data_IF_020862803517
#
_entry.id   IF_020862803517
#
_cell.length_a   1.000
_cell.length_b   1.000
_cell.length_c   1.000
_cell.angle_alpha   90.00
_cell.angle_beta   90.00
_cell.angle_gamma   90.00
#
_symmetry.space_group_name_H-M   'P 1'
#
loop_
_entity.id
_entity.type
_entity.pdbx_description
1 polymer ?
#
# COMPACT_ATOMS: atom_id res chain seq x y z
N UNK A 1 -4.16 38.83 -3.01
CA UNK A 1 -5.39 38.75 -2.98
C UNK A 1 -6.24 37.71 -1.67
N UNK A 2 -6.46 37.53 -0.34
CA UNK A 2 -6.63 36.78 0.42
C UNK A 2 -7.21 35.59 -0.10
N UNK A 3 -6.77 34.55 -0.28
CA UNK A 3 -6.79 33.20 -0.41
C UNK A 3 -6.46 32.01 0.74
N UNK A 4 -7.82 31.18 1.15
CA UNK A 4 -6.86 30.22 1.84
C UNK A 4 -5.55 29.42 1.39
N UNK A 5 -4.52 29.22 2.50
CA UNK A 5 -3.42 28.57 2.08
C UNK A 5 -3.83 26.86 1.97
N UNK A 6 -3.76 26.28 0.91
CA UNK A 6 -3.70 25.06 0.60
C UNK A 6 -2.46 23.80 1.32
N UNK A 7 -3.18 23.23 2.10
CA UNK A 7 -1.88 21.75 2.19
C UNK A 7 -2.12 21.35 1.03
N UNK A 8 -1.15 20.30 0.49
CA UNK A 8 -1.30 20.01 -0.61
C UNK A 8 -1.73 18.25 0.03
N UNK A 9 -2.51 17.37 -0.55
CA UNK A 9 -2.42 16.18 -0.44
C UNK A 9 -1.18 15.24 -0.70
N UNK A 10 -1.01 14.29 -0.46
CA UNK A 10 0.21 13.25 -1.13
C UNK A 10 -0.11 11.81 -0.82
N UNK A 11 -1.20 11.46 -2.39
CA UNK A 11 -1.80 10.59 -2.39
C UNK A 11 -1.08 9.08 -2.98
N UNK A 12 -0.56 8.18 -3.09
CA UNK A 12 -0.30 7.06 -4.06
C UNK A 12 -1.33 6.38 -4.51
N UNK A 13 -1.34 5.97 -6.24
CA UNK A 13 -2.53 4.83 -6.83
C UNK A 13 -1.86 4.11 -8.02
N UNK A 14 -2.84 3.80 -8.90
CA UNK A 14 -2.62 3.10 -10.12
C UNK A 14 -2.93 3.92 -11.11
N UNK A 15 -2.56 3.90 -13.11
CA UNK A 15 -3.69 4.05 -13.19
C UNK A 15 -4.55 2.92 -13.61
N UNK A 16 -6.11 3.77 -14.04
CA UNK A 16 -7.39 3.19 -13.56
C UNK A 16 -7.90 3.36 -11.97
N UNK A 17 -7.34 3.52 -11.10
CA UNK A 17 -7.52 3.71 -9.75
C UNK A 17 -9.00 4.55 -9.47
N UNK A 18 -9.30 4.59 -8.59
CA UNK A 18 -10.38 5.79 -8.13
C UNK A 18 -9.34 6.20 -6.73
N UNK A 19 -9.44 7.68 -6.70
CA UNK A 19 -8.08 7.92 -5.67
C UNK A 19 -8.87 9.09 -4.57
N UNK A 20 -9.31 9.03 -3.47
CA UNK A 20 -9.82 10.03 -2.52
C UNK A 20 -8.60 10.98 -2.11
N UNK A 21 -8.82 12.10 -2.59
CA UNK A 21 -7.81 13.09 -2.39
C UNK A 21 -8.62 14.46 -1.55
N UNK A 22 -7.38 14.67 -0.15
CA UNK A 22 -8.36 15.23 1.06
C UNK A 22 -7.13 16.54 0.71
N UNK A 23 -7.67 17.75 0.23
CA UNK A 23 -7.43 19.18 0.12
C UNK A 23 -7.84 19.88 1.34
N UNK A 24 -6.67 20.31 2.54
CA UNK A 24 -6.97 20.88 3.12
C UNK A 24 -7.03 22.27 2.92
N UNK A 25 -7.79 23.46 3.61
CA UNK A 25 -7.76 24.81 3.40
C UNK A 25 -7.82 25.61 4.58
N UNK A 26 -6.75 26.49 4.95
CA UNK A 26 -6.26 27.06 5.88
C UNK A 26 -6.73 28.58 5.81
N UNK A 27 -7.56 29.28 6.76
CA UNK A 27 -7.94 30.38 6.49
C UNK A 27 -6.83 31.37 7.21
N UNK A 28 -5.73 31.81 7.39
CA UNK A 28 -4.47 32.63 7.90
C UNK A 28 -4.95 34.26 8.86
N UNK A 29 -6.19 34.60 8.04
CA UNK A 29 -6.29 35.84 8.42
C UNK A 29 -7.67 35.89 9.30
N UNK A 30 -8.09 36.86 10.32
CA UNK A 30 -8.65 37.43 11.19
C UNK A 30 -9.67 37.72 10.30
N UNK A 31 -10.55 37.19 9.35
CA UNK A 31 -11.47 37.81 8.85
C UNK A 31 -12.11 35.85 8.17
N UNK A 32 -13.65 36.01 7.89
CA UNK A 32 -13.88 35.26 7.17
C UNK A 32 -13.38 34.48 5.54
N UNK A 33 -13.09 33.88 4.96
CA UNK A 33 -12.91 33.44 3.68
C UNK A 33 -14.03 32.65 3.10
N UNK A 34 -15.05 33.04 2.09
CA UNK A 34 -15.71 32.54 1.56
C UNK A 34 -15.54 32.14 0.38
N UNK A 35 -16.02 30.41 -0.56
CA UNK A 35 -15.13 30.96 -2.04
C UNK A 35 -16.20 29.33 -2.55
N UNK A 36 -15.53 29.12 -3.49
CA UNK A 36 -15.03 27.32 -4.55
C UNK A 36 -13.60 27.28 -3.94
N UNK A 37 -13.26 26.11 -4.44
CA UNK A 37 -12.03 25.51 -4.42
C UNK A 37 -12.40 24.43 -5.84
N UNK A 38 -12.19 24.15 -7.43
CA UNK A 38 -11.89 23.60 -8.13
C UNK A 38 -10.93 22.60 -8.28
N UNK A 39 -10.85 21.57 -8.43
CA UNK A 39 -10.08 20.82 -9.15
C UNK A 39 -9.95 21.10 -10.84
N UNK A 40 -8.30 21.40 -11.21
CA UNK A 40 -8.09 21.63 -12.30
C UNK A 40 -7.25 20.13 -12.65
N UNK A 41 -8.14 19.40 -13.62
CA UNK A 41 -7.59 18.02 -13.87
C UNK A 41 -6.80 17.54 -14.95
N UNK A 42 -5.87 17.13 -15.37
CA UNK A 42 -5.16 16.68 -16.96
C UNK A 42 -6.39 15.99 -17.69
N UNK A 43 -5.63 16.12 -19.14
CA UNK A 43 -7.00 15.89 -20.20
C UNK A 43 -7.03 14.16 -19.84
N UNK A 44 -8.38 13.90 -19.65
CA UNK A 44 -9.01 11.98 -19.73
C UNK A 44 -9.29 11.53 -17.86
N UNK A 45 -8.72 12.22 -17.00
CA UNK A 45 -9.24 12.61 -15.64
C UNK A 45 -10.24 13.03 -15.38
N UNK A 46 -11.12 12.53 -14.36
CA UNK A 46 -12.32 12.56 -14.16
C UNK A 46 -12.68 12.32 -12.54
N UNK A 47 -13.50 13.28 -11.78
CA UNK A 47 -14.12 13.35 -10.76
C UNK A 47 -15.38 13.13 -10.46
N UNK A 48 -15.52 12.63 -9.69
CA UNK A 48 -17.75 12.80 -8.87
C UNK A 48 -17.94 14.13 -8.87
N UNK A 49 -17.01 14.66 -8.10
CA UNK A 49 -17.50 16.57 -8.55
C UNK A 49 -15.99 17.09 -8.67
N UNK A 50 -15.43 18.06 -9.24
CA UNK A 50 -14.69 18.82 -9.57
C UNK A 50 -14.31 20.33 -8.85
N UNK A 51 -15.66 20.34 -7.63
CA UNK A 51 -15.64 21.89 -7.34
C UNK A 51 -16.69 21.75 -6.07
N UNK A 52 -16.17 22.32 -5.21
CA UNK A 52 -16.76 22.47 -3.82
C UNK A 52 -16.50 24.07 -3.02
N UNK A 53 -17.39 24.13 -2.56
CA UNK A 53 -17.76 25.23 -1.71
C UNK A 53 -16.47 25.53 -0.10
N UNK A 54 -16.17 26.50 0.03
CA UNK A 54 -15.57 26.61 1.08
C UNK A 54 -16.12 27.70 1.85
N UNK A 55 -16.45 28.00 3.34
CA UNK A 55 -16.59 29.01 4.47
C UNK A 55 -16.19 28.94 5.67
N UNK A 56 -14.52 29.38 5.38
CA UNK A 56 -13.51 29.45 6.47
C UNK A 56 -14.42 30.49 7.74
N UNK A 57 -13.85 29.97 8.77
CA UNK A 57 -13.63 30.75 9.53
C UNK A 57 -12.15 31.63 9.83
N UNK A 58 -12.36 33.01 11.13
CA UNK A 58 -10.96 33.10 11.26
C UNK A 58 -10.19 32.30 11.69
N UNK A 59 -8.99 32.12 10.94
CA UNK A 59 -8.21 31.12 11.56
C UNK A 59 -8.31 29.95 11.54
N UNK A 60 -9.28 29.51 10.94
CA UNK A 60 -10.37 28.20 10.45
C UNK A 60 -9.71 27.19 9.34
N UNK A 61 -9.69 25.97 9.19
CA UNK A 61 -9.51 24.79 8.51
C UNK A 61 -10.95 24.21 7.99
N UNK A 62 -10.90 23.71 6.76
CA UNK A 62 -11.45 23.07 5.96
C UNK A 62 -10.87 21.77 5.28
N UNK A 63 -11.48 20.58 5.28
CA UNK A 63 -10.77 19.44 4.47
C UNK A 63 -11.85 19.40 3.36
N UNK A 64 -11.68 19.42 2.13
CA UNK A 64 -12.56 19.13 1.09
C UNK A 64 -11.93 17.71 -0.07
N UNK A 65 -12.60 16.38 0.47
CA UNK A 65 -12.54 15.50 0.07
C UNK A 65 -13.02 15.53 -1.39
N UNK A 66 -12.25 14.96 -2.66
CA UNK A 66 -12.31 14.75 -3.98
C UNK A 66 -12.23 13.44 -4.30
N UNK A 67 -13.14 12.60 -5.30
CA UNK A 67 -12.89 11.10 -5.71
C UNK A 67 -12.80 11.55 -7.07
N UNK A 68 -11.09 11.26 -6.89
CA UNK A 68 -10.42 11.26 -8.96
C UNK A 68 -10.34 10.38 -8.97
N UNK A 69 -11.14 9.83 -10.36
CA UNK A 69 -10.78 8.42 -11.68
C UNK A 69 -9.28 9.04 -12.53
N UNK A 70 -8.29 7.99 -11.98
CA UNK A 70 -7.42 8.23 -12.76
C UNK A 70 -7.72 7.18 -14.49
N UNK A 71 -7.10 7.74 -15.19
CA UNK A 71 -7.48 7.05 -16.73
C UNK A 71 -6.59 5.81 -16.69
N UNK A 72 -6.83 5.17 -17.54
CA UNK A 72 -6.17 3.97 -17.23
C UNK A 72 -4.60 3.93 -18.18
N UNK A 73 -4.29 5.00 -18.91
CA UNK A 73 -3.76 5.33 -20.11
C UNK A 73 -2.79 6.22 -19.64
N UNK A 74 -2.91 6.91 -18.01
CA UNK A 74 -2.01 7.77 -17.06
C UNK A 74 -0.89 7.41 -17.17
N UNK A 75 -0.09 8.25 -17.39
CA UNK A 75 1.96 8.18 -17.12
C UNK A 75 1.67 7.94 -15.87
N UNK A 76 2.83 7.41 -15.30
CA UNK A 76 3.32 6.88 -13.79
C UNK A 76 4.36 7.83 -13.54
N UNK A 77 4.44 7.52 -12.61
CA UNK A 77 5.45 8.83 -11.75
C UNK A 77 4.46 10.17 -10.40
N UNK A 78 5.26 11.11 -10.17
CA UNK A 78 4.78 12.36 -9.40
C UNK A 78 4.20 13.36 -10.42
N UNK A 79 2.60 13.31 -10.02
CA UNK A 79 2.00 14.19 -10.54
C UNK A 79 1.56 15.26 -10.25
N UNK A 80 1.83 16.47 -9.92
CA UNK A 80 1.14 17.75 -9.53
C UNK A 80 -0.49 17.84 -10.16
N UNK A 81 -1.16 17.84 -9.08
CA UNK A 81 -2.30 18.02 -9.58
C UNK A 81 -2.67 19.94 -8.76
N UNK A 82 -3.15 20.73 -9.84
CA UNK A 82 -3.86 22.32 -9.51
C UNK A 82 -4.82 22.32 -8.96
N UNK A 83 -5.14 23.03 -8.08
CA UNK A 83 -6.43 23.99 -7.60
C UNK A 83 -6.69 24.97 -7.84
N UNK A 84 -8.13 25.70 -8.37
CA UNK A 84 -8.15 27.02 -8.71
C UNK A 84 -9.21 27.40 -7.46
N UNK A 85 -8.26 28.35 -6.81
CA UNK A 85 -9.81 28.59 -5.71
C UNK A 85 -10.38 30.31 -6.22
N UNK A 86 -11.37 30.19 -6.54
CA UNK A 86 -12.59 31.77 -6.50
C UNK A 86 -13.01 31.82 -5.13
N UNK A 87 -12.37 33.07 -5.38
CA UNK A 87 -13.20 33.46 -3.31
C UNK A 87 -13.80 35.41 -3.75
N UNK A 88 -14.49 36.14 -3.35
CA UNK A 88 -15.06 37.19 -3.01
C UNK A 88 -14.32 38.25 -4.12
N UNK A 89 -12.64 38.39 -3.75
CA UNK A 89 -11.54 39.30 -4.15
C UNK A 89 -11.05 38.77 -5.18
N UNK A 90 -11.14 37.55 -6.21
CA UNK A 90 -10.51 36.80 -7.67
C UNK A 90 -10.09 35.90 -7.31
N UNK A 91 -9.20 35.02 -7.93
CA UNK A 91 -9.03 34.17 -8.18
C UNK A 91 -7.55 33.73 -7.95
N UNK A 92 -7.12 32.91 -7.42
CA UNK A 92 -5.78 32.21 -7.47
C UNK A 92 -5.60 30.69 -7.36
N UNK A 93 -3.97 30.16 -7.59
CA UNK A 93 -3.82 28.51 -7.71
C UNK A 93 -3.24 28.44 -7.04
N UNK A 94 -3.07 26.97 -6.94
CA UNK A 94 -2.47 25.89 -5.49
C UNK A 94 -2.11 24.94 -5.82
N UNK A 95 -1.09 24.45 -5.45
CA UNK A 95 -1.23 22.65 -5.52
C UNK A 95 -2.10 22.24 -4.27
N UNK A 96 -2.80 21.51 -5.31
CA UNK A 96 -3.58 20.72 -4.36
C UNK A 96 -3.05 19.55 -3.87
N UNK A 97 -2.79 18.55 -4.61
CA UNK A 97 -1.67 17.22 -4.62
C UNK A 97 -0.52 17.10 -5.29
N UNK A 98 0.09 16.06 -5.20
CA UNK A 98 1.42 15.24 -5.62
C UNK A 98 0.94 14.29 -5.62
N UNK A 99 0.54 13.85 -6.48
CA UNK A 99 -0.15 12.23 -6.71
C UNK A 99 1.17 11.12 -7.71
N UNK A 100 1.35 10.11 -6.47
CA UNK A 100 2.20 9.10 -7.34
C UNK A 100 1.57 7.86 -7.82
N UNK A 101 1.61 8.35 -9.12
CA UNK A 101 1.13 7.03 -9.47
C UNK A 101 2.61 5.51 -10.13
N UNK A 102 1.99 4.68 -10.06
CA UNK A 102 2.85 3.33 -10.27
C UNK A 102 1.95 2.14 -11.04
N UNK A 103 2.51 1.49 -11.73
CA UNK A 103 1.99 0.62 -12.55
C UNK A 103 2.29 -0.74 -11.50
N UNK A 104 0.42 -0.88 -11.51
CA UNK A 104 0.56 -1.95 -10.69
C UNK A 104 0.05 -3.15 -11.42
N UNK A 105 0.02 -4.87 -11.23
CA UNK A 105 -0.62 -5.51 -11.35
C UNK A 105 -0.75 -6.59 -10.22
N UNK A 106 -1.94 -7.26 -9.86
CA UNK A 106 -2.10 -8.17 -8.66
C UNK A 106 -1.66 -9.46 -9.45
N UNK A 107 -0.78 -10.22 -8.69
CA UNK A 107 0.24 -11.16 -8.33
C UNK A 107 -0.95 -12.38 -7.77
N UNK A 108 -1.81 -12.22 -6.99
CA UNK A 108 -2.97 -12.81 -5.89
C UNK A 108 -3.64 -11.88 -5.26
N UNK A 109 -4.66 -12.29 -5.10
CA UNK A 109 -5.64 -11.73 -4.22
C UNK A 109 -6.86 -12.78 -3.41
N UNK A 110 -6.43 -13.69 -3.39
CA UNK A 110 -6.62 -15.28 -2.45
C UNK A 110 -8.37 -14.87 -2.65
N UNK A 111 -9.03 -14.75 -3.80
CA UNK A 111 -10.78 -14.96 -3.79
C UNK A 111 -11.15 -15.99 -3.89
N UNK A 112 -10.56 -17.01 -4.95
CA UNK A 112 -10.94 -18.16 -4.88
C UNK A 112 -10.50 -19.68 -4.61
N UNK A 113 -9.17 -19.24 -3.62
CA UNK A 113 -9.09 -20.52 -2.98
C UNK A 113 -7.95 -20.26 -2.21
N UNK A 114 -7.18 -21.34 -1.48
CA UNK A 114 -5.71 -21.20 -0.63
C UNK A 114 -5.40 -22.38 -1.30
N UNK A 115 -6.09 -23.52 -2.58
CA UNK A 115 -5.30 -24.39 -3.20
C UNK A 115 -3.92 -24.30 -3.80
N UNK A 116 -2.58 -25.13 -3.12
CA UNK A 116 -1.65 -24.88 -3.80
C UNK A 116 -0.75 -23.94 -2.53
N UNK A 117 -1.25 -23.27 -1.63
CA UNK A 117 -0.86 -22.84 -0.65
C UNK A 117 -0.36 -23.63 0.63
N UNK A 118 0.56 -23.74 1.36
CA UNK A 118 0.96 -24.99 1.82
C UNK A 118 1.61 -24.08 3.36
N UNK A 119 1.19 -24.16 4.73
CA UNK A 119 2.14 -23.28 5.64
C UNK A 119 2.96 -24.39 6.09
N UNK A 120 4.39 -23.71 6.63
CA UNK A 120 5.27 -24.29 7.74
C UNK A 120 5.26 -23.15 8.61
N UNK A 121 6.14 -23.56 9.72
CA UNK A 121 6.02 -23.41 10.59
C UNK A 121 7.81 -23.30 11.86
N UNK A 122 8.01 -22.51 12.21
CA UNK A 122 9.87 -23.11 12.73
C UNK A 122 9.59 -22.36 13.74
N UNK A 123 9.90 -22.87 15.06
CA UNK A 123 9.55 -22.54 16.31
C UNK A 123 8.45 -22.36 16.91
N UNK A 124 7.57 -22.30 16.27
CA UNK A 124 5.71 -22.00 16.58
C UNK A 124 5.03 -22.72 15.38
N UNK A 125 3.69 -22.51 16.14
CA UNK A 125 2.94 -23.14 15.15
C UNK A 125 2.09 -22.62 14.06
N UNK A 126 1.39 -23.04 13.28
CA UNK A 126 0.85 -21.34 12.38
C UNK A 126 -0.97 -22.32 11.62
N UNK A 127 -1.40 -21.23 11.30
CA UNK A 127 -2.40 -21.54 10.08
C UNK A 127 -2.51 -20.62 9.24
N UNK A 128 -3.25 -20.88 8.36
CA UNK A 128 -3.48 -20.58 7.16
C UNK A 128 -4.94 -20.81 6.93
N UNK A 129 -5.76 -19.94 6.62
CA UNK A 129 -7.50 -20.08 6.32
C UNK A 129 -7.87 -18.65 5.60
N UNK A 130 -9.29 -18.78 4.40
CA UNK A 130 -9.54 -17.95 4.07
C UNK A 130 -10.83 -16.92 5.12
N UNK A 131 -10.28 -15.54 5.36
CA UNK A 131 -11.35 -15.09 5.86
C UNK A 131 -12.69 -14.66 5.41
N UNK A 132 -13.25 -14.71 5.49
CA UNK A 132 -14.70 -13.43 5.21
C UNK A 132 -14.68 -11.93 6.04
N UNK A 133 -13.24 -11.62 6.26
CA UNK A 133 -13.18 -10.54 7.14
C UNK A 133 -12.31 -9.70 6.23
N UNK A 134 -13.09 -8.28 5.85
CA UNK A 134 -12.68 -7.73 4.67
C UNK A 134 -11.10 -6.97 4.90
N UNK A 135 -10.36 -6.41 3.78
CA UNK A 135 -9.56 -6.08 3.96
C UNK A 135 -10.17 -4.39 2.74
N UNK A 136 -8.94 -3.64 3.05
CA UNK A 136 -9.64 -2.86 1.94
C UNK A 136 -9.90 -3.13 0.29
N UNK A 137 -9.01 -4.20 0.18
CA UNK A 137 -9.19 -4.56 -1.60
C UNK A 137 -10.10 -5.93 -1.80
N UNK A 138 -10.52 -6.29 -0.63
CA UNK A 138 -11.79 -7.20 -0.77
C UNK A 138 -11.94 -8.38 0.31
N UNK A 139 -12.80 -9.58 -0.07
CA UNK A 139 -12.67 -10.66 0.44
C UNK A 139 -12.79 -11.65 -0.05
N UNK A 140 -12.99 -12.98 0.04
CA UNK A 140 -11.62 -13.60 0.93
C UNK A 140 -10.54 -12.95 1.04
N UNK A 141 -9.75 -12.84 2.46
CA UNK A 141 -8.52 -12.16 2.47
C UNK A 141 -7.70 -13.69 3.45
N UNK A 142 -6.56 -13.96 3.26
CA UNK A 142 -5.69 -15.39 3.42
C UNK A 142 -5.25 -14.56 4.97
N UNK A 143 -6.19 -15.55 6.10
CA UNK A 143 -5.27 -15.07 7.84
C UNK A 143 -4.48 -15.96 7.70
N UNK A 144 -3.50 -15.27 8.35
CA UNK A 144 -2.38 -16.03 9.19
C UNK A 144 -2.19 -15.99 10.46
N UNK A 145 -2.32 -16.83 11.20
CA UNK A 145 -2.29 -17.50 12.57
C UNK A 145 -0.87 -17.89 13.04
N UNK A 146 0.01 -17.40 14.11
CA UNK A 146 1.20 -17.89 14.52
C UNK A 146 0.69 -17.80 16.24
N UNK A 147 1.39 -19.01 16.72
CA UNK A 147 1.27 -19.30 18.20
C UNK A 147 2.04 -20.03 18.82
N UNK A 148 2.48 -20.38 19.88
CA UNK A 148 3.37 -20.96 20.99
C UNK A 148 3.26 -21.27 21.50
N UNK A 149 4.15 -22.36 22.42
CA UNK A 149 4.67 -22.19 23.80
C UNK A 149 5.95 -21.98 24.16
N UNK A 150 7.29 -22.11 22.99
CA UNK A 150 8.32 -21.90 23.71
C UNK A 150 8.80 -20.47 23.86
N UNK A 151 9.64 -20.66 24.62
CA UNK A 151 9.71 -18.86 25.40
C UNK A 151 11.50 -18.86 24.67
N UNK A 152 11.77 -17.32 24.47
CA UNK A 152 13.26 -16.91 23.94
C UNK A 152 13.79 -17.40 22.48
N UNK A 153 12.72 -17.60 21.82
CA UNK A 153 13.27 -18.66 20.07
C UNK A 153 12.80 -17.34 19.01
N UNK A 154 13.41 -16.97 17.78
CA UNK A 154 12.98 -16.41 16.94
C UNK A 154 11.77 -17.23 16.21
N UNK A 155 10.88 -16.96 15.99
CA UNK A 155 9.78 -17.36 15.13
C UNK A 155 9.41 -17.43 13.78
N UNK A 156 8.79 -18.27 12.99
CA UNK A 156 8.40 -18.31 11.35
C UNK A 156 7.59 -18.73 11.47
N UNK A 157 6.48 -18.20 10.76
CA UNK A 157 5.22 -18.92 9.65
C UNK A 157 5.68 -18.50 8.35
N UNK A 158 5.35 -19.67 7.17
CA UNK A 158 5.70 -19.45 6.25
C UNK A 158 4.98 -20.02 5.22
N UNK A 159 3.58 -18.99 4.58
CA UNK A 159 2.66 -19.68 3.49
C UNK A 159 3.30 -20.00 2.44
N UNK A 160 3.62 -20.97 2.03
CA UNK A 160 4.34 -21.11 0.38
C UNK A 160 3.49 -21.79 -0.88
N UNK A 161 3.76 -21.34 -1.87
CA UNK A 161 2.98 -21.50 -3.21
C UNK A 161 3.58 -23.05 -3.63
N UNK A 162 3.08 -23.99 -3.77
CA UNK A 162 3.57 -25.30 -4.35
C UNK A 162 4.05 -25.14 -5.69
N UNK A 163 3.68 -24.32 -6.76
CA UNK A 163 4.53 -23.90 -7.78
C UNK A 163 4.68 -22.52 -7.61
N UNK A 164 5.68 -21.86 -7.61
CA UNK A 164 6.10 -20.56 -7.58
C UNK A 164 4.53 -19.30 -8.37
N UNK A 165 3.94 -18.59 -8.04
CA UNK A 165 3.01 -17.05 -8.99
C UNK A 165 4.02 -16.89 -9.72
N UNK A 166 4.12 -16.72 -11.31
CA UNK A 166 4.81 -15.65 -11.99
C UNK A 166 4.68 -14.51 -11.99
N UNK A 167 5.63 -13.53 -11.70
CA UNK A 167 5.25 -12.37 -11.54
C UNK A 167 5.82 -11.85 -13.09
N UNK A 168 4.48 -10.76 -13.76
CA UNK A 168 4.91 -10.66 -15.09
C UNK A 168 6.31 -9.15 -15.40
N UNK A 169 7.14 -9.45 -16.15
CA UNK A 169 8.34 -8.18 -16.95
C UNK A 169 9.37 -8.25 -15.61
N UNK A 170 9.27 -7.12 -15.46
CA UNK A 170 10.57 -6.56 -14.72
C UNK A 170 9.91 -5.67 -13.61
N UNK A 171 9.34 -6.05 -12.42
CA UNK A 171 8.68 -5.63 -11.12
C UNK A 171 9.40 -4.98 -10.37
N UNK A 172 9.58 -3.69 -10.01
CA UNK A 172 10.06 -3.19 -9.50
C UNK A 172 10.07 -3.44 -7.74
N UNK A 173 8.78 -3.29 -7.18
CA UNK A 173 8.23 -3.67 -5.94
C UNK A 173 7.38 -4.76 -5.75
N UNK A 174 7.06 -5.00 -4.62
CA UNK A 174 5.72 -5.94 -4.21
C UNK A 174 5.26 -5.00 -3.11
N UNK A 175 4.12 -5.16 -3.21
CA UNK A 175 3.09 -4.57 -1.83
C UNK A 175 2.20 -5.34 -1.97
N UNK A 176 0.93 -5.17 -0.63
CA UNK A 176 0.11 -6.12 0.13
C UNK A 176 -0.57 -5.23 0.59
N UNK A 177 -1.78 -5.74 0.93
CA UNK A 177 -3.11 -5.10 2.41
C UNK A 177 -2.49 -5.85 3.23
N UNK A 178 -2.27 -5.29 4.27
CA UNK A 178 -2.30 -6.06 5.83
C UNK A 178 -3.08 -5.73 6.79
N UNK A 179 -3.99 -6.04 7.54
CA UNK A 179 -4.55 -5.64 8.96
C UNK A 179 -3.88 -6.19 9.75
N UNK A 180 -2.80 -5.16 10.27
CA UNK A 180 -2.09 -5.58 11.62
C UNK A 180 -3.13 -5.76 12.69
N UNK A 181 -1.93 -6.48 14.09
CA UNK A 181 -2.65 -6.67 15.16
C UNK A 181 -1.78 -6.16 16.37
N UNK A 182 -0.30 -5.15 15.80
CA UNK A 182 0.66 -4.81 16.62
C UNK A 182 1.06 -5.88 17.65
N UNK A 183 1.73 -6.84 16.89
CA UNK A 183 2.32 -7.89 17.02
C UNK A 183 3.55 -7.67 17.07
N UNK A 184 4.60 -6.42 16.68
CA UNK A 184 5.73 -6.11 16.10
C UNK A 184 6.36 -6.99 15.70
N UNK A 185 5.93 -8.15 14.86
CA UNK A 185 6.42 -8.99 13.80
C UNK A 185 7.02 -8.17 12.67
N UNK A 186 7.71 -9.15 11.78
CA UNK A 186 7.79 -8.79 10.65
C UNK A 186 7.13 -9.48 9.27
N UNK A 187 6.70 -8.69 8.39
CA UNK A 187 6.46 -9.49 6.99
C UNK A 187 7.34 -9.73 5.90
N UNK A 188 7.56 -10.44 5.33
CA UNK A 188 8.43 -10.92 4.45
C UNK A 188 7.88 -11.35 2.99
N UNK A 189 8.43 -11.46 1.94
CA UNK A 189 8.57 -11.77 0.28
C UNK A 189 9.49 -13.11 0.47
N UNK A 190 9.43 -14.61 0.07
CA UNK A 190 10.02 -14.99 -0.75
C UNK A 190 10.37 -15.36 -2.36
N UNK A 191 11.08 -14.60 -2.88
CA UNK A 191 10.72 -14.30 -4.38
C UNK A 191 11.93 -15.03 -5.05
N UNK A 192 11.47 -15.74 -5.95
CA UNK A 192 12.40 -16.72 -7.02
C UNK A 192 12.73 -16.00 -8.00
N UNK A 193 14.22 -16.02 -8.41
CA UNK A 193 14.33 -15.05 -10.14
C UNK A 193 14.44 -16.45 -11.22
N UNK A 194 15.00 -15.86 -12.49
CA UNK A 194 14.87 -16.75 -13.38
C UNK A 194 15.91 -17.91 -13.40
N UNK A 195 16.91 -17.70 -12.12
CA UNK A 195 18.03 -18.86 -12.51
C UNK A 195 17.68 -19.53 -11.14
N UNK A 196 16.65 -19.58 -10.07
CA UNK A 196 16.32 -20.21 -8.92
C UNK A 196 16.75 -19.38 -7.70
N UNK A 197 17.42 -18.25 -7.42
CA UNK A 197 17.73 -17.63 -6.29
C UNK A 197 16.40 -17.23 -5.95
N UNK A 198 16.64 -17.37 -4.59
CA UNK A 198 15.96 -17.02 -4.05
C UNK A 198 15.93 -16.09 -3.08
N UNK A 199 14.98 -14.61 -3.06
CA UNK A 199 15.23 -13.39 -1.66
C UNK A 199 14.28 -13.47 -1.17
N UNK A 200 14.71 -13.71 0.23
CA UNK A 200 14.20 -12.59 1.46
C UNK A 200 13.72 -11.29 1.76
N UNK A 201 12.95 -10.94 1.04
CA UNK A 201 12.08 -9.21 0.67
C UNK A 201 11.72 -8.88 1.98
N UNK A 202 12.05 -7.85 2.77
CA UNK A 202 11.68 -7.23 3.63
C UNK A 202 10.08 -6.55 3.51
N UNK A 203 8.98 -7.18 3.75
CA UNK A 203 8.16 -6.10 3.08
C UNK A 203 7.45 -5.23 4.66
N UNK A 204 7.22 -5.32 5.20
CA UNK A 204 7.23 -4.37 6.79
C UNK A 204 7.78 -4.80 8.32
N UNK A 205 8.67 -4.26 8.61
CA UNK A 205 9.08 -4.54 10.33
C UNK A 205 9.30 -3.02 10.90
N UNK A 206 8.61 -3.02 11.90
CA UNK A 206 7.85 -3.54 12.64
C UNK A 206 6.22 -3.89 12.41
N UNK A 207 5.64 -4.97 12.63
CA UNK A 207 3.95 -4.48 12.91
C UNK A 207 3.62 -3.95 13.58
N UNK A 208 3.55 -2.23 13.91
CA UNK A 208 3.42 -1.79 15.32
C UNK A 208 2.20 -1.02 15.11
N UNK A 209 0.99 -1.46 13.91
CA UNK A 209 -0.07 -1.14 13.40
C UNK A 209 -1.27 -2.18 13.97
N UNK A 210 -2.43 -1.63 14.17
CA UNK A 210 -3.44 -2.21 14.35
C UNK A 210 -4.60 -1.37 13.15
N UNK A 211 -5.52 -3.00 12.62
CA UNK A 211 -6.10 -2.47 11.14
C UNK A 211 -5.38 -2.56 9.77
N UNK A 212 -6.16 -1.90 9.21
CA UNK A 212 -5.74 -1.90 7.63
C UNK A 212 -4.62 -0.85 7.63
N UNK A 213 -3.79 -1.49 6.31
CA UNK A 213 -2.33 -0.82 5.99
C UNK A 213 -2.19 -1.22 4.85
N UNK A 214 -1.67 -0.32 3.46
CA UNK A 214 -0.96 -1.20 2.35
C UNK A 214 0.11 -1.22 3.05
N UNK A 215 1.59 -2.40 2.88
CA UNK A 215 2.67 -1.93 2.37
C UNK A 215 3.31 -2.41 1.25
N UNK A 216 4.77 -2.08 0.89
CA UNK A 216 5.34 -2.05 -0.37
C UNK A 216 7.01 -2.19 -0.27
N UNK A 217 7.53 -2.92 -0.78
CA UNK A 217 8.92 -2.65 -0.47
C UNK A 217 9.42 -3.05 -2.10
N UNK A 218 10.66 -2.56 -1.83
CA UNK A 218 11.68 -2.45 -3.38
C UNK A 218 12.09 -4.15 -3.20
N UNK A 219 11.90 -4.85 -4.48
CA UNK A 219 12.24 -6.10 -4.43
C UNK A 219 13.73 -6.42 -4.30
N UNK A 220 14.66 -5.34 -4.32
CA UNK A 220 16.15 -5.47 -4.10
C UNK A 220 16.22 -5.02 -2.39
N UNK A 221 15.32 -4.69 -1.76
CA UNK A 221 15.36 -4.30 -0.40
C UNK A 221 15.25 -6.68 0.51
N UNK A 222 16.32 -7.11 0.02
CA UNK A 222 16.12 -7.93 1.27
C UNK A 222 16.94 -8.24 1.87
N UNK A 223 16.67 -9.38 2.88
CA UNK A 223 17.27 -9.08 3.84
C UNK A 223 18.60 -10.72 3.53
N UNK A 224 17.92 -11.70 3.00
CA UNK A 224 19.30 -12.34 2.35
C UNK A 224 18.65 -13.17 0.74
N UNK A 225 19.58 -13.79 0.22
CA UNK A 225 19.83 -14.71 -0.76
C UNK A 225 20.30 -15.85 -0.88
N UNK A 226 19.94 -17.03 -1.59
CA UNK A 226 20.62 -18.36 -1.39
C UNK A 226 19.65 -19.01 -2.63
N UNK A 227 20.83 -19.96 -3.27
CA UNK A 227 20.04 -21.06 -4.41
C UNK A 227 21.29 -20.98 -5.39
N UNK A 228 20.89 -21.52 -6.43
CA UNK A 228 21.53 -22.01 -7.73
C UNK A 228 23.25 -20.63 -8.13
N UNK A 229 22.61 -20.04 -9.11
CA UNK A 229 23.64 -18.54 -9.23
C UNK A 229 24.48 -17.73 -7.54
N UNK A 230 23.25 -17.72 -6.88
CA UNK A 230 23.66 -17.16 -5.72
C UNK A 230 24.27 -15.59 -6.16
N UNK A 231 24.12 -14.67 -6.99
CA UNK A 231 24.99 -13.79 -7.02
C UNK A 231 24.62 -12.71 -6.15
N UNK A 232 23.21 -12.49 -5.51
CA UNK A 232 22.38 -11.16 -5.11
C UNK A 232 21.89 -10.02 -5.79
N UNK A 233 21.88 -10.56 -7.45
CA UNK A 233 21.68 -10.01 -8.11
C UNK A 233 20.38 -10.47 -8.70
N UNK A 234 19.35 -9.90 -8.45
CA UNK A 234 17.64 -10.25 -8.88
C UNK A 234 17.61 -10.16 -10.60
N UNK A 235 17.36 -11.50 -11.08
CA UNK A 235 17.52 -11.95 -12.64
C UNK A 235 15.64 -12.13 -12.89
N UNK A 236 15.28 -10.90 -13.85
CA UNK A 236 14.02 -11.34 -14.22
C UNK A 236 13.61 -12.55 -15.39
N UNK A 237 12.68 -12.96 -15.49
CA UNK A 237 11.32 -12.81 -15.05
C UNK A 237 11.45 -13.00 -13.08
N UNK A 238 10.77 -12.89 -12.06
CA UNK A 238 10.62 -13.10 -10.82
C UNK A 238 9.40 -13.80 -10.50
N UNK A 239 9.47 -14.72 -9.87
CA UNK A 239 8.10 -15.53 -9.26
C UNK A 239 7.56 -15.10 -7.34
N UNK A 240 6.71 -15.16 -7.15
CA UNK A 240 6.29 -14.93 -6.18
C UNK A 240 5.89 -16.99 -5.27
N UNK A 241 6.82 -16.98 -4.12
CA UNK A 241 7.21 -18.22 -3.57
C UNK A 241 6.34 -18.27 -2.68
N UNK A 242 6.64 -17.20 -1.37
CA UNK A 242 5.89 -17.27 -0.28
C UNK A 242 5.37 -15.85 0.44
N UNK A 243 5.28 -16.06 1.31
CA UNK A 243 4.69 -14.70 2.87
C UNK A 243 4.86 -15.43 3.95
N UNK A 244 5.97 -14.35 4.55
CA UNK A 244 6.01 -15.02 5.75
C UNK A 244 6.03 -14.05 6.73
N UNK A 245 5.64 -14.57 8.11
CA UNK A 245 5.74 -13.66 9.21
C UNK A 245 6.60 -14.32 9.99
N UNK A 246 7.55 -12.90 10.66
CA UNK A 246 8.59 -13.60 11.10
C UNK A 246 8.89 -12.61 12.19
N UNK A 247 9.10 -13.48 13.94
CA UNK A 247 9.35 -12.81 15.05
C UNK A 247 10.53 -13.10 15.95
N UNK A 248 11.09 -11.63 16.12
CA UNK A 248 12.40 -11.34 16.88
C UNK A 248 12.55 -12.19 18.11
N UNK A 249 13.72 -13.06 18.90
CA UNK A 249 13.61 -13.90 20.21
C UNK A 249 13.25 -13.04 21.32
N UNK A 250 13.82 -11.71 20.89
CA UNK A 250 13.53 -10.86 21.95
C UNK A 250 12.31 -9.95 22.02
N UNK A 251 11.12 -10.11 21.18
CA UNK A 251 9.62 -9.84 21.46
C UNK A 251 9.33 -10.84 20.47
N UNK A 252 8.36 -10.89 21.09
CA UNK A 252 7.26 -12.39 20.87
C UNK A 252 6.14 -12.33 21.38
N UNK A 253 5.03 -11.96 20.83
CA UNK A 253 3.64 -11.83 21.08
C UNK A 253 3.53 -13.69 21.42
N UNK A 254 2.17 -13.76 22.58
CA UNK A 254 1.78 -15.37 22.66
C UNK A 254 1.27 -15.75 21.41
N UNK A 255 0.18 -14.89 20.69
CA UNK A 255 -0.33 -15.02 19.34
C UNK A 255 -0.44 -14.15 18.52
N UNK A 256 -0.12 -14.23 16.95
CA UNK A 256 0.20 -13.06 16.15
C UNK A 256 -1.07 -14.09 15.50
N UNK A 257 -1.79 -12.76 15.23
CA UNK A 257 -3.07 -12.73 13.73
C UNK A 257 -3.41 -11.99 12.96
N UNK A 258 -2.93 -12.15 11.61
CA UNK A 258 -2.91 -11.14 10.80
C UNK A 258 -4.21 -11.45 9.69
N UNK A 259 -4.10 -10.68 8.49
CA UNK A 259 -4.53 -10.73 7.43
C UNK A 259 -4.27 -9.69 6.52
N UNK A 260 -3.73 -10.74 5.29
CA UNK A 260 -2.81 -10.18 4.23
C UNK A 260 -3.99 -10.64 2.75
N UNK A 261 -3.50 -9.71 2.28
CA UNK A 261 -4.85 -9.40 0.46
C UNK A 261 -4.32 -8.55 -0.51
N UNK A 262 -4.56 -9.18 -1.52
CA UNK A 262 -4.10 -8.31 -3.20
C UNK A 262 -2.67 -7.94 -2.87
N UNK A 263 -1.36 -9.62 -3.22
CA UNK A 263 -0.48 -8.83 -3.53
C UNK A 263 -0.02 -8.41 -4.68
N UNK A 264 0.54 -7.06 -4.74
CA UNK A 264 0.82 -6.80 -6.00
C UNK A 264 2.08 -6.60 -6.28
N UNK A 265 2.29 -6.26 -8.11
CA UNK A 265 3.63 -6.02 -8.31
C UNK A 265 3.60 -4.71 -8.71
N UNK A 266 4.65 -3.76 -8.01
CA UNK A 266 4.63 -2.47 -8.85
C UNK A 266 5.75 -2.35 -10.22
N UNK A 267 5.41 -1.17 -11.13
CA UNK A 267 6.37 -1.01 -11.98
C UNK A 267 6.70 -0.07 -12.53
N UNK A 268 7.70 0.71 -12.53
CA UNK A 268 8.41 2.24 -12.72
C UNK A 268 7.01 3.02 -14.35
#
# INVERSE_FOLDING_TARGET
MPSPVVVPDRPAGSPGDEINLKVQLLNPFSHSLKGTFTLDLPPGWAAEEVSKPYDLAPLGLAVLDFTVTVPPAAQTGELELTGILTGEKGISTATAAWLSLAKTKVVTNFESSLVGWNMTASNANGSVELSAEATPSGCPAARITMWTDLEGSSRIVQVTRSVSLPVEGEPKGLGLWVKGDDSGCQINYQVVDRYGERFVVIAAQPIDWTGSKYISAPIEHFASHSGTNANGVIDYPVSLKSVMVSCRASYVPEKVEILIDEIVATYE
#
